data_IF_055203223923
#
_entry.id   IF_055203223923
#
_cell.length_a   1.000
_cell.length_b   1.000
_cell.length_c   1.000
_cell.angle_alpha   90.00
_cell.angle_beta   90.00
_cell.angle_gamma   90.00
#
_symmetry.space_group_name_H-M   'P 1'
#
loop_
_entity.id
_entity.type
_entity.pdbx_description
1 polymer ?
#
# COMPACT_ATOMS: atom_id res chain seq x y z
N UNK A 1 26.92 38.22 -28.55
CA UNK A 1 26.08 37.52 -27.46
C UNK A 1 26.64 36.72 -26.27
N UNK A 2 26.33 37.49 -25.73
CA UNK A 2 26.49 37.26 -23.65
C UNK A 2 24.84 36.47 -23.44
N UNK A 3 24.79 35.03 -23.58
CA UNK A 3 23.72 34.43 -23.22
C UNK A 3 24.30 34.09 -21.71
N UNK A 4 23.96 34.87 -20.73
CA UNK A 4 24.28 34.52 -19.05
C UNK A 4 22.70 35.33 -18.50
N UNK A 5 22.41 34.16 -17.39
CA UNK A 5 21.30 34.29 -16.50
C UNK A 5 19.83 34.25 -16.76
N UNK A 6 19.74 32.63 -16.44
CA UNK A 6 18.14 32.28 -16.22
C UNK A 6 18.30 30.68 -15.19
N UNK A 7 18.59 31.24 -13.90
CA UNK A 7 18.66 29.92 -13.40
C UNK A 7 18.15 30.76 -11.46
N UNK A 8 16.85 30.82 -11.32
CA UNK A 8 15.92 31.30 -10.39
C UNK A 8 14.79 31.05 -10.62
N UNK A 9 13.73 29.87 -11.17
CA UNK A 9 12.68 30.18 -11.19
C UNK A 9 12.44 28.56 -10.61
N UNK A 10 13.38 27.33 -9.89
CA UNK A 10 13.45 26.10 -9.98
C UNK A 10 12.82 25.35 -8.18
N UNK A 11 13.02 26.56 -7.11
CA UNK A 11 12.20 26.09 -6.23
C UNK A 11 11.06 26.59 -5.56
N UNK A 12 10.34 27.15 -6.95
CA UNK A 12 9.09 27.15 -6.62
C UNK A 12 8.23 25.81 -7.43
N UNK A 13 8.97 25.45 -8.59
CA UNK A 13 8.24 24.29 -9.26
C UNK A 13 8.09 23.13 -8.59
N UNK A 14 9.62 22.38 -7.58
CA UNK A 14 9.31 20.98 -7.23
C UNK A 14 8.44 21.00 -5.79
N UNK A 15 7.88 21.77 -5.52
CA UNK A 15 6.64 22.09 -4.78
C UNK A 15 5.47 21.47 -5.05
N UNK A 16 5.45 22.36 -6.63
CA UNK A 16 3.72 22.39 -7.37
C UNK A 16 3.84 21.09 -8.07
N UNK A 17 4.94 20.45 -8.27
CA UNK A 17 4.95 19.11 -9.05
C UNK A 17 4.85 17.43 -7.89
N UNK A 18 5.83 18.19 -6.60
CA UNK A 18 4.98 17.67 -4.96
C UNK A 18 3.70 17.50 -5.14
N UNK A 19 3.14 18.28 -5.15
CA UNK A 19 1.70 18.73 -4.83
C UNK A 19 0.27 18.26 -6.08
N UNK A 20 1.03 18.52 -7.63
CA UNK A 20 0.75 17.77 -8.80
C UNK A 20 0.79 15.79 -8.56
N UNK A 21 1.23 15.72 -8.16
CA UNK A 21 2.14 14.16 -8.20
C UNK A 21 1.35 13.75 -6.53
N UNK A 22 1.02 14.35 -5.69
CA UNK A 22 0.32 14.06 -4.75
C UNK A 22 -1.26 14.04 -4.88
N UNK A 23 -1.70 15.05 -5.47
CA UNK A 23 -3.15 14.88 -6.59
C UNK A 23 -3.69 13.73 -7.06
N UNK A 24 -2.53 13.36 -8.25
CA UNK A 24 -2.66 12.41 -8.65
C UNK A 24 -2.56 11.01 -8.46
N UNK A 25 -1.66 10.89 -6.86
CA UNK A 25 -2.48 9.71 -5.89
C UNK A 25 -3.12 9.54 -5.08
N UNK A 26 -3.54 10.60 -5.11
CA UNK A 26 -5.33 10.91 -4.47
C UNK A 26 -6.50 10.38 -4.94
N UNK A 27 -5.78 10.89 -6.36
CA UNK A 27 -7.21 10.71 -7.51
C UNK A 27 -6.96 8.51 -7.94
N UNK A 28 -5.89 8.25 -6.98
CA UNK A 28 -6.04 6.77 -7.98
C UNK A 28 -5.41 6.67 -8.92
N UNK A 29 -4.40 7.84 -9.50
CA UNK A 29 -4.03 7.77 -10.84
C UNK A 29 -2.39 7.32 -10.61
N UNK A 30 -1.95 6.06 -10.17
CA UNK A 30 -0.85 5.97 -9.44
C UNK A 30 0.35 5.79 -10.89
N UNK A 31 -0.19 5.64 -11.76
CA UNK A 31 1.03 5.53 -12.83
C UNK A 31 1.63 7.03 -13.67
N UNK A 32 0.10 7.98 -13.33
CA UNK A 32 0.51 9.35 -13.55
C UNK A 32 1.59 10.07 -11.99
N UNK A 33 1.12 9.65 -11.02
CA UNK A 33 1.82 9.95 -10.23
C UNK A 33 3.28 9.96 -9.64
N UNK A 34 3.70 8.25 -10.02
CA UNK A 34 5.22 7.81 -10.37
C UNK A 34 5.79 8.38 -11.78
N UNK A 35 4.96 8.76 -12.68
CA UNK A 35 5.55 9.71 -13.61
C UNK A 35 6.18 11.00 -12.99
N UNK A 36 5.68 11.77 -12.24
CA UNK A 36 6.08 12.83 -11.93
C UNK A 36 6.96 12.86 -10.79
N UNK A 37 6.78 11.24 -10.26
CA UNK A 37 7.54 11.77 -9.09
C UNK A 37 9.04 11.01 -9.51
N UNK A 38 9.45 10.46 -10.31
CA UNK A 38 10.44 10.13 -11.27
C UNK A 38 11.27 11.64 -11.80
N UNK A 39 10.49 12.51 -12.62
CA UNK A 39 11.08 13.72 -12.44
C UNK A 39 11.25 14.27 -11.74
N UNK A 40 10.72 14.55 -10.36
CA UNK A 40 11.37 14.88 -9.12
C UNK A 40 12.39 14.95 -8.90
N UNK A 41 12.72 12.60 -8.59
CA UNK A 41 13.52 12.04 -7.99
C UNK A 41 14.78 12.99 -8.13
N UNK A 42 15.70 13.66 -8.89
CA UNK A 42 17.23 14.13 -8.99
C UNK A 42 17.07 15.84 -8.24
N UNK A 43 15.92 16.22 -7.99
CA UNK A 43 16.38 17.23 -7.96
C UNK A 43 15.23 17.76 -6.28
N UNK A 44 15.01 16.32 -5.15
CA UNK A 44 14.64 15.99 -4.31
C UNK A 44 15.57 16.81 -3.19
N UNK A 45 16.53 17.01 -2.94
CA UNK A 45 17.40 17.57 -2.17
C UNK A 45 17.17 19.16 -1.88
N UNK A 46 16.23 19.91 -3.30
CA UNK A 46 16.09 20.84 -2.78
C UNK A 46 14.49 21.20 -2.26
N UNK A 47 13.72 19.84 -2.02
CA UNK A 47 12.53 20.04 -1.27
C UNK A 47 13.15 20.13 0.50
N UNK A 48 12.02 20.78 1.49
CA UNK A 48 12.80 21.01 2.74
C UNK A 48 12.18 19.76 3.42
N UNK A 49 12.54 19.21 4.39
CA UNK A 49 12.77 17.75 5.05
C UNK A 49 11.36 17.25 5.10
N UNK A 50 10.67 18.17 5.40
CA UNK A 50 9.21 17.56 5.40
C UNK A 50 8.60 17.24 4.38
N UNK A 51 9.01 18.04 3.34
CA UNK A 51 8.09 17.62 2.09
C UNK A 51 8.82 16.16 1.20
N UNK A 52 10.64 16.32 1.48
CA UNK A 52 11.38 15.06 1.13
C UNK A 52 10.65 13.36 1.34
N UNK A 53 9.92 13.86 3.17
CA UNK A 53 9.53 12.86 4.07
C UNK A 53 8.39 12.38 2.88
N UNK A 54 7.00 13.40 2.74
CA UNK A 54 6.06 13.55 2.22
C UNK A 54 6.14 13.10 0.64
N UNK A 55 7.55 13.56 0.13
CA UNK A 55 8.06 12.77 -0.76
C UNK A 55 7.78 10.90 -1.41
N UNK A 56 9.20 10.97 -0.29
CA UNK A 56 9.30 9.48 0.25
C UNK A 56 8.31 8.69 0.06
N UNK A 57 7.17 8.90 1.21
CA UNK A 57 5.86 8.15 1.86
C UNK A 57 5.11 8.11 -0.10
N UNK A 58 4.86 9.22 -0.55
CA UNK A 58 3.72 9.26 -1.61
C UNK A 58 4.58 8.23 -2.67
N UNK A 59 5.50 8.30 -2.97
CA UNK A 59 6.76 7.89 -3.93
C UNK A 59 6.18 6.26 -3.79
N UNK A 60 6.65 5.45 -2.31
CA UNK A 60 6.62 4.74 -1.77
C UNK A 60 4.94 4.04 -1.71
N UNK A 61 4.34 4.45 -1.60
CA UNK A 61 2.61 3.88 -1.07
C UNK A 61 2.45 3.82 -2.88
N UNK A 62 2.77 4.82 -3.73
CA UNK A 62 2.75 4.65 -5.17
C UNK A 62 3.14 3.44 -5.73
N UNK A 63 4.40 3.30 -5.53
CA UNK A 63 4.93 2.06 -6.12
C UNK A 63 4.01 0.75 -5.24
N UNK A 64 3.89 0.58 -4.04
CA UNK A 64 2.84 -0.22 -3.58
C UNK A 64 1.47 -0.43 -3.82
N UNK A 65 0.93 0.17 -4.20
CA UNK A 65 -0.29 0.25 -4.91
C UNK A 65 0.09 -0.13 -6.35
N UNK A 66 0.49 0.42 -7.36
CA UNK A 66 0.95 -0.51 -8.15
C UNK A 66 1.50 -2.28 -8.35
N UNK A 67 1.94 -2.52 -7.31
CA UNK A 67 2.82 -3.55 -7.03
C UNK A 67 1.44 -4.50 -6.95
N UNK A 68 0.14 -3.85 -6.36
CA UNK A 68 -0.91 -4.70 -5.81
C UNK A 68 -1.92 -5.01 -7.01
N UNK A 69 -1.36 -3.73 -8.47
CA UNK A 69 -2.14 -3.76 -9.68
C UNK A 69 -1.67 -4.48 -10.18
N UNK A 70 -0.34 -4.99 -10.60
CA UNK A 70 0.38 -6.07 -11.39
C UNK A 70 0.04 -6.73 -11.01
N UNK A 71 -0.56 -7.56 -12.35
CA UNK A 71 -0.74 -8.71 -12.65
C UNK A 71 0.69 -9.38 -12.88
N UNK A 72 1.16 -10.55 -12.18
CA UNK A 72 2.06 -11.30 -12.55
C UNK A 72 2.09 -11.58 -13.75
N UNK A 73 2.69 -11.44 -15.00
CA UNK A 73 2.44 -11.89 -15.88
C UNK A 73 3.58 -13.22 -16.21
N UNK A 74 2.60 -14.00 -16.15
CA UNK A 74 2.60 -15.45 -15.91
C UNK A 74 3.76 -15.51 -17.76
N UNK A 75 4.67 -15.11 -18.04
CA UNK A 75 4.96 -14.73 -19.37
C UNK A 75 6.73 -16.11 -19.01
N UNK A 76 6.24 -17.17 -19.50
CA UNK A 76 7.13 -18.19 -20.01
C UNK A 76 8.57 -17.52 -20.17
N UNK A 77 9.44 -17.47 -19.93
CA UNK A 77 10.90 -16.65 -20.14
C UNK A 77 11.61 -15.62 -19.95
N UNK A 78 11.13 -14.87 -18.86
CA UNK A 78 12.43 -14.27 -18.18
C UNK A 78 12.40 -13.02 -18.41
N UNK A 79 10.97 -11.93 -18.29
CA UNK A 79 10.82 -10.66 -18.01
C UNK A 79 10.50 -10.21 -16.45
N UNK A 80 11.60 -9.58 -16.14
CA UNK A 80 11.31 -9.24 -14.48
C UNK A 80 9.96 -9.08 -13.81
N UNK A 81 9.76 -10.32 -12.68
CA UNK A 81 8.07 -9.94 -12.02
C UNK A 81 8.20 -8.03 -11.66
N UNK A 82 7.50 -7.67 -12.83
CA UNK A 82 7.23 -6.38 -12.27
C UNK A 82 6.61 -5.74 -10.61
N UNK A 83 5.75 -6.71 -10.48
CA UNK A 83 5.20 -6.33 -9.26
C UNK A 83 6.39 -6.94 -8.05
N UNK A 84 7.75 -7.60 -8.25
CA UNK A 84 8.62 -8.00 -7.13
C UNK A 84 9.65 -6.45 -7.53
N UNK A 85 9.81 -5.50 -8.84
CA UNK A 85 10.17 -4.36 -8.94
C UNK A 85 9.36 -3.13 -8.20
N UNK A 86 8.40 -3.15 -8.10
CA UNK A 86 7.83 -2.32 -7.59
C UNK A 86 7.54 -2.34 -6.18
N UNK A 87 7.32 -3.87 -5.40
CA UNK A 87 7.62 -3.81 -4.22
C UNK A 87 9.33 -3.57 -3.43
N UNK A 88 9.66 -3.74 -4.51
CA UNK A 88 11.52 -3.45 -3.77
C UNK A 88 11.69 -2.04 -3.79
N UNK A 89 10.97 -1.13 -4.60
CA UNK A 89 11.53 0.33 -4.99
C UNK A 89 10.21 0.84 -3.95
N UNK A 90 9.06 0.42 -3.48
CA UNK A 90 7.87 0.88 -1.89
C UNK A 90 8.93 0.62 -0.90
N UNK A 91 9.36 -0.63 -0.48
CA UNK A 91 10.11 -0.76 0.83
C UNK A 91 11.14 0.15 0.91
N UNK A 92 11.89 0.72 -0.72
CA UNK A 92 13.26 1.84 -0.55
C UNK A 92 12.80 3.02 0.41
N UNK A 93 11.34 3.47 -0.80
CA UNK A 93 11.56 4.86 -0.40
C UNK A 93 10.31 5.19 0.96
N UNK A 94 9.40 3.95 1.33
CA UNK A 94 9.18 3.74 2.70
C UNK A 94 9.81 3.94 3.46
N UNK A 95 11.10 3.20 3.35
CA UNK A 95 11.86 3.12 4.49
C UNK A 95 12.75 4.70 4.62
N UNK A 96 13.22 5.54 3.68
CA UNK A 96 13.49 6.65 3.39
C UNK A 96 12.46 7.58 4.50
N UNK A 97 11.14 7.51 4.11
CA UNK A 97 10.06 8.82 4.65
C UNK A 97 10.32 8.15 5.93
N UNK A 98 10.25 6.60 6.77
CA UNK A 98 10.58 6.28 7.82
C UNK A 98 11.51 7.38 8.92
N UNK A 99 12.80 7.13 7.94
CA UNK A 99 14.17 7.76 8.56
C UNK A 99 14.10 9.02 8.58
N UNK A 100 13.64 9.80 7.71
CA UNK A 100 13.00 11.20 7.89
C UNK A 100 12.41 11.67 8.77
N UNK A 101 11.12 10.99 8.91
CA UNK A 101 10.14 11.32 9.86
C UNK A 101 10.52 10.68 11.30
N UNK A 102 11.38 10.17 11.48
CA UNK A 102 12.18 9.87 12.83
C UNK A 102 13.50 11.20 13.21
N UNK A 103 13.84 11.28 12.10
CA UNK A 103 15.00 12.17 12.02
C UNK A 103 14.59 14.00 12.55
N UNK A 104 13.18 14.64 11.72
CA UNK A 104 12.65 15.25 11.64
C UNK A 104 10.82 15.68 11.88
N UNK A 105 10.37 14.80 12.71
CA UNK A 105 9.28 14.79 12.69
C UNK A 105 8.00 16.06 12.01
N UNK A 106 7.04 15.81 11.39
CA UNK A 106 5.94 16.83 11.25
C UNK A 106 5.94 17.48 9.77
N UNK A 107 6.76 15.88 8.76
CA UNK A 107 6.31 15.90 7.51
C UNK A 107 4.99 15.04 7.10
N UNK A 108 5.10 14.14 7.74
CA UNK A 108 3.25 12.88 7.30
C UNK A 108 2.47 13.03 8.68
N UNK A 109 0.94 12.88 8.49
CA UNK A 109 0.20 13.16 9.11
C UNK A 109 0.26 11.72 10.45
N UNK A 110 -0.51 11.84 10.95
CA UNK A 110 -0.96 10.68 11.90
C UNK A 110 -1.32 8.90 11.32
N UNK A 111 -2.38 9.78 10.22
CA UNK A 111 -2.56 8.45 8.97
C UNK A 111 -2.08 8.10 8.53
N UNK A 112 -0.91 8.97 7.63
CA UNK A 112 0.03 8.12 6.81
C UNK A 112 1.09 7.83 7.48
N UNK A 113 1.36 8.28 9.06
CA UNK A 113 2.55 7.18 9.73
C UNK A 113 2.02 5.77 9.93
N UNK A 114 0.38 5.56 10.06
CA UNK A 114 0.29 4.38 10.13
C UNK A 114 -0.04 3.87 8.85
N UNK A 115 -0.51 3.89 7.95
CA UNK A 115 -0.47 3.69 6.96
C UNK A 115 0.86 2.75 6.35
N UNK A 116 2.13 3.88 6.38
CA UNK A 116 3.71 3.56 6.10
C UNK A 116 3.59 2.27 7.19
N UNK A 117 3.50 1.90 8.50
CA UNK A 117 3.71 1.26 9.07
C UNK A 117 3.16 -0.10 9.03
N UNK A 118 2.33 0.04 8.54
CA UNK A 118 1.67 -1.31 7.69
C UNK A 118 1.89 -1.81 6.67
N UNK A 119 2.22 -0.87 5.58
CA UNK A 119 2.68 -1.08 4.52
C UNK A 119 4.20 -1.72 4.81
N UNK A 120 4.90 -0.92 5.69
CA UNK A 120 6.27 -1.76 5.58
C UNK A 120 5.93 -3.05 6.17
N UNK A 121 5.35 -3.16 7.12
CA UNK A 121 4.95 -4.44 7.57
C UNK A 121 4.62 -5.49 6.55
N UNK A 122 3.91 -5.17 5.75
CA UNK A 122 3.59 -6.63 4.95
C UNK A 122 5.03 -6.49 3.65
N UNK A 123 5.57 -5.36 3.43
CA UNK A 123 6.56 -5.46 2.87
C UNK A 123 7.35 -6.71 3.52
N UNK A 124 8.08 -6.41 4.16
CA UNK A 124 8.68 -7.04 4.97
C UNK A 124 8.74 -8.56 5.37
N UNK A 125 7.48 -8.94 5.06
CA UNK A 125 7.08 -10.08 5.12
C UNK A 125 8.24 -11.18 3.87
N UNK A 126 8.16 -10.33 2.92
CA UNK A 126 8.44 -11.15 1.51
C UNK A 126 10.23 -11.20 2.08
N UNK A 127 10.69 -10.39 2.92
CA UNK A 127 12.52 -10.64 2.70
C UNK A 127 12.16 -11.50 4.11
N UNK A 128 11.73 -11.14 5.03
CA UNK A 128 12.38 -12.13 6.62
C UNK A 128 11.00 -13.18 6.36
N UNK A 129 9.94 -13.55 5.94
CA UNK A 129 9.00 -14.50 6.20
C UNK A 129 9.10 -15.89 5.46
N UNK A 130 10.54 -15.86 4.73
CA UNK A 130 11.10 -17.00 3.87
C UNK A 130 10.98 -18.21 4.30
N UNK A 131 11.11 -18.69 5.81
CA UNK A 131 11.00 -19.72 6.94
C UNK A 131 9.59 -20.29 7.45
N UNK A 132 8.64 -19.56 7.06
CA UNK A 132 7.27 -20.20 7.77
C UNK A 132 6.01 -20.14 6.70
N UNK A 133 6.04 -20.47 5.44
CA UNK A 133 5.23 -20.38 4.26
C UNK A 133 5.49 -21.74 3.69
N UNK A 134 6.31 -22.26 4.28
CA UNK A 134 6.03 -24.07 3.43
C UNK A 134 5.38 -25.26 4.78
N UNK A 135 4.21 -25.01 4.84
CA UNK A 135 3.86 -25.74 6.18
C UNK A 135 2.01 -25.92 5.23
N UNK A 136 1.82 -26.73 5.02
CA UNK A 136 -0.01 -27.43 4.87
C UNK A 136 -0.92 -26.62 4.05
N UNK A 137 -0.97 -26.83 2.42
CA UNK A 137 -2.18 -28.13 2.52
C UNK A 137 -2.10 -28.61 1.02
N UNK A 138 -1.62 -29.20 0.85
CA UNK A 138 -1.84 -30.70 -0.50
C UNK A 138 -2.79 -31.25 0.67
N UNK A 139 -3.80 -32.03 -0.08
CA UNK A 139 -4.48 -33.06 -0.94
C UNK A 139 -4.66 -34.45 0.63
N UNK A 140 -5.92 -34.19 0.93
CA UNK A 140 -6.73 -34.98 2.11
C UNK A 140 -8.16 -35.31 1.51
N UNK A 141 -8.21 -35.97 0.43
CA UNK A 141 -9.75 -36.45 0.12
C UNK A 141 -9.89 -37.60 0.40
N UNK A 142 -10.55 -38.12 1.79
CA UNK A 142 -11.32 -39.47 1.58
C UNK A 142 -12.85 -39.02 2.36
N UNK A 143 -13.75 -39.43 2.07
CA UNK A 143 -15.33 -39.49 2.29
C UNK A 143 -15.59 -40.82 3.59
N UNK A 144 -16.62 -41.22 3.47
CA UNK A 144 -17.48 -40.81 5.20
C UNK A 144 -17.94 -42.46 5.56
N UNK A 145 -18.06 -42.23 6.87
CA UNK A 145 -19.48 -43.44 7.24
C UNK A 145 -19.88 -42.39 8.60
N UNK A 146 -21.36 -42.96 8.33
CA UNK A 146 -22.52 -43.38 9.52
C UNK A 146 -22.64 -43.98 10.34
N UNK A 147 -22.43 -43.55 11.55
CA UNK A 147 -23.94 -44.39 12.14
C UNK A 147 -24.53 -43.96 13.55
N UNK A 148 -25.37 -43.50 13.48
CA UNK A 148 -26.32 -44.10 15.18
C UNK A 148 -26.31 -43.73 16.28
N UNK A 149 -27.31 -43.07 17.34
CA UNK A 149 -28.43 -43.00 17.26
C UNK A 149 -29.04 -42.32 18.33
N UNK A 150 -29.63 -41.02 18.56
CA UNK A 150 -31.07 -41.05 19.15
C UNK A 150 -31.10 -41.31 20.73
N UNK A 151 -31.58 -40.17 21.32
CA UNK A 151 -33.34 -40.31 21.88
C UNK A 151 -33.42 -38.57 22.23
N UNK A 152 -34.53 -38.29 21.33
CA UNK A 152 -35.81 -37.58 21.18
C UNK A 152 -36.45 -37.50 22.69
N UNK A 153 -36.49 -35.91 23.39
CA UNK A 153 -37.52 -35.57 23.16
C UNK A 153 -38.69 -35.57 24.47
N UNK A 154 -39.36 -35.05 25.19
CA UNK A 154 -39.73 -33.47 24.90
C UNK A 154 -40.39 -32.18 25.98
N UNK A 155 -40.20 -31.42 26.21
CA UNK A 155 -40.88 -30.03 26.30
C UNK A 155 -40.70 -29.21 26.09
N UNK A 156 -42.32 -28.79 25.86
CA UNK A 156 -42.85 -27.27 25.64
C UNK A 156 -42.16 -26.27 24.77
N UNK A 157 -43.17 -26.38 23.62
CA UNK A 157 -43.24 -25.45 23.18
C UNK A 157 -43.62 -24.36 23.28
N UNK A 158 -44.91 -23.27 22.43
CA UNK A 158 -44.26 -21.89 22.35
C UNK A 158 -45.38 -20.91 22.34
N UNK A 159 -44.60 -19.16 22.60
CA UNK A 159 -45.90 -18.20 22.24
C UNK A 159 -44.83 -17.15 22.73
N UNK A 160 -44.97 -15.78 21.95
CA UNK A 160 -45.52 -15.43 20.69
C UNK A 160 -45.05 -14.30 20.31
N UNK A 161 -44.60 -13.18 19.06
CA UNK A 161 -44.46 -12.71 18.69
C UNK A 161 -45.19 -11.04 19.08
N UNK A 162 -44.39 -9.88 19.45
CA UNK A 162 -44.89 -8.65 19.77
C UNK A 162 -44.52 -7.99 18.57
N UNK A 163 -45.45 -6.94 18.21
CA UNK A 163 -45.87 -6.18 16.82
C UNK A 163 -45.08 -5.14 16.83
N UNK A 164 -45.02 -5.03 15.87
CA UNK A 164 -44.11 -3.31 15.54
C UNK A 164 -45.24 -2.27 15.49
N UNK A 165 -44.76 -0.89 15.17
CA UNK A 165 -45.59 -0.33 15.29
C UNK A 165 -46.70 0.73 14.46
N UNK A 166 -47.63 1.37 14.97
CA UNK A 166 -48.37 2.23 13.76
C UNK A 166 -47.80 3.69 13.81
N UNK A 167 -48.06 4.45 12.55
CA UNK A 167 -47.97 6.24 12.11
C UNK A 167 -49.24 6.86 12.46
N UNK A 168 -49.12 7.93 12.91
CA UNK A 168 -50.26 9.64 12.58
C UNK A 168 -51.61 9.33 13.59
#
# INVERSE_FOLDING_TARGET
MALLGSVLLGCATYRQDLERAQKHYEENQYEKALALFRVLEPDIDSLSDAEQAKYAYLRGMTDYRLAGLSLAANVPGGVADPKRGYRDNARHWLAVAAAIEKNTPGGLTGDEKKRLEDAMSDLNKDVYGGVESVDDKAEGTKKPEDAAEKKEDPSAAPAAPAPTPAPK
#
